data_IF_105245830129
#
_entry.id   IF_105245830129
#
_cell.length_a   1.000
_cell.length_b   1.000
_cell.length_c   1.000
_cell.angle_alpha   90.00
_cell.angle_beta   90.00
_cell.angle_gamma   90.00
#
_symmetry.space_group_name_H-M   'P 1'
#
loop_
_entity.id
_entity.type
_entity.pdbx_description
1 polymer ?
#
# COMPACT_ATOMS: atom_id res chain seq x y z
N UNK A 1 14.95 -1.70 32.48
CA UNK A 1 14.54 -1.51 31.15
C UNK A 1 13.42 -0.76 30.83
N UNK A 2 12.29 -0.57 31.05
CA UNK A 2 11.60 0.65 31.17
C UNK A 2 11.73 1.52 31.27
N UNK A 3 12.76 2.52 31.61
CA UNK A 3 13.30 3.79 31.64
C UNK A 3 13.86 4.28 30.65
N UNK A 4 14.32 3.36 29.91
CA UNK A 4 15.18 3.60 28.37
C UNK A 4 14.29 3.54 27.35
N UNK A 5 13.41 3.42 27.17
CA UNK A 5 11.89 3.30 25.94
C UNK A 5 11.45 4.96 26.65
N UNK A 6 11.20 5.13 27.45
CA UNK A 6 10.19 6.41 27.39
C UNK A 6 11.09 7.85 26.95
N UNK A 7 12.70 7.80 27.37
CA UNK A 7 13.46 8.31 26.65
C UNK A 7 13.81 8.54 25.17
N UNK A 8 13.54 7.35 24.52
CA UNK A 8 13.79 7.65 22.81
C UNK A 8 12.14 7.99 22.13
N UNK A 9 11.53 7.93 22.82
CA UNK A 9 9.84 8.25 22.12
C UNK A 9 9.87 10.17 22.17
N UNK A 10 10.16 10.28 23.80
CA UNK A 10 10.74 11.72 23.92
C UNK A 10 11.44 12.73 23.07
N UNK A 11 12.55 12.31 22.60
CA UNK A 11 13.86 12.78 21.83
C UNK A 11 12.84 12.30 20.25
N UNK A 12 12.54 11.25 20.07
CA UNK A 12 11.48 11.50 18.23
C UNK A 12 10.86 12.78 18.20
N UNK A 13 9.42 12.90 19.43
CA UNK A 13 8.82 14.14 19.43
C UNK A 13 9.20 15.70 19.60
N UNK A 14 10.58 15.56 20.17
CA UNK A 14 10.71 16.51 20.83
C UNK A 14 11.87 17.57 19.16
N UNK A 15 12.23 16.74 19.03
CA UNK A 15 13.12 17.15 17.32
C UNK A 15 12.02 17.90 16.45
N UNK A 16 10.70 17.37 16.21
CA UNK A 16 9.69 18.09 15.63
C UNK A 16 8.98 19.22 16.10
N UNK A 17 9.01 19.54 17.59
CA UNK A 17 8.34 20.93 18.05
C UNK A 17 9.07 22.09 17.89
N UNK A 18 10.43 22.13 17.40
CA UNK A 18 11.20 23.01 17.47
C UNK A 18 11.60 23.95 16.30
N UNK A 19 10.86 23.71 15.25
CA UNK A 19 10.85 24.07 13.15
C UNK A 19 9.94 24.75 13.44
N UNK A 20 8.29 24.65 14.32
CA UNK A 20 7.09 25.12 13.96
C UNK A 20 6.96 26.43 14.62
N UNK A 21 8.16 27.11 15.28
CA UNK A 21 7.91 28.11 16.45
C UNK A 21 8.28 29.80 15.52
N UNK A 22 9.04 29.32 14.67
CA UNK A 22 9.67 30.84 13.59
C UNK A 22 8.73 31.29 12.38
N UNK A 23 7.42 30.88 12.10
CA UNK A 23 6.81 31.18 10.49
C UNK A 23 5.44 31.84 11.40
N UNK A 24 5.33 32.81 12.01
CA UNK A 24 4.28 33.65 11.98
C UNK A 24 4.87 35.15 12.41
N UNK A 25 5.14 35.83 11.34
CA UNK A 25 4.29 37.17 10.83
C UNK A 25 4.95 37.75 9.70
N UNK A 26 4.33 37.63 8.55
CA UNK A 26 4.26 38.87 7.50
C UNK A 26 2.86 38.80 6.85
N UNK A 27 2.17 39.82 7.41
CA UNK A 27 1.00 40.66 6.58
C UNK A 27 0.59 40.38 4.78
N UNK A 28 -0.77 40.48 4.94
CA UNK A 28 -0.80 40.54 3.18
C UNK A 28 -0.99 42.02 2.83
N UNK A 29 -0.87 42.15 1.58
CA UNK A 29 -1.91 42.99 0.77
C UNK A 29 -2.50 42.53 -0.14
N UNK A 30 -3.93 43.62 -0.25
CA UNK A 30 -4.61 43.67 -1.33
C UNK A 30 -5.64 43.12 -2.76
N UNK A 31 -6.34 43.29 -2.50
CA UNK A 31 -7.50 42.85 -3.14
C UNK A 31 -7.78 43.35 -4.44
N UNK A 32 -7.50 42.58 -5.71
CA UNK A 32 -7.56 43.38 -7.50
C UNK A 32 -8.92 42.67 -7.86
N UNK A 33 -10.16 43.39 -7.92
CA UNK A 33 -11.77 43.36 -8.50
C UNK A 33 -11.47 42.92 -9.95
N UNK A 34 -11.79 41.99 -10.61
CA UNK A 34 -11.75 42.52 -11.99
C UNK A 34 -13.61 42.18 -12.10
N UNK A 35 -14.19 42.99 -13.22
CA UNK A 35 -15.46 42.85 -13.90
C UNK A 35 -16.04 41.82 -14.43
N UNK A 36 -17.59 41.67 -14.44
CA UNK A 36 -17.87 40.76 -15.23
C UNK A 36 -18.23 41.79 -16.13
N UNK A 37 -18.14 41.09 -17.83
CA UNK A 37 -18.73 41.68 -18.50
C UNK A 37 -19.82 40.86 -19.35
N UNK A 38 -21.11 40.91 -18.94
CA UNK A 38 -21.95 40.14 -19.98
C UNK A 38 -22.13 40.88 -21.54
N UNK A 39 -22.51 39.41 -22.17
CA UNK A 39 -22.81 39.65 -23.40
C UNK A 39 -24.05 38.85 -23.48
N UNK A 40 -25.21 39.95 -24.13
CA UNK A 40 -26.40 39.76 -24.79
C UNK A 40 -26.06 38.82 -26.25
N UNK A 41 -26.71 37.96 -26.89
CA UNK A 41 -26.58 37.99 -28.46
C UNK A 41 -28.47 37.58 -28.40
N UNK A 42 -29.51 38.00 -29.64
CA UNK A 42 -30.39 38.29 -29.83
C UNK A 42 -30.70 37.13 -30.83
N UNK A 43 -32.20 36.93 -30.33
CA UNK A 43 -32.75 36.07 -30.93
C UNK A 43 -33.47 36.86 -32.53
N UNK A 44 -33.70 36.12 -33.53
CA UNK A 44 -34.00 36.38 -34.76
C UNK A 44 -34.84 35.38 -35.12
N UNK A 45 -36.02 35.07 -35.56
CA UNK A 45 -37.18 34.07 -35.94
C UNK A 45 -37.39 34.45 -37.42
N UNK A 46 -37.20 32.98 -38.31
CA UNK A 46 -38.61 33.24 -39.50
C UNK A 46 -39.09 31.61 -39.56
N UNK A 47 -39.76 31.58 -39.67
CA UNK A 47 -41.32 30.98 -40.55
C UNK A 47 -41.24 29.74 -40.75
N UNK A 48 -42.66 29.34 -40.80
CA UNK A 48 -43.51 28.31 -41.04
C UNK A 48 -43.49 28.08 -42.74
N UNK A 49 -44.15 27.29 -43.69
CA UNK A 49 -45.18 26.71 -43.95
C UNK A 49 -45.90 25.35 -43.89
N UNK A 50 -47.18 25.12 -43.32
CA UNK A 50 -48.43 24.68 -44.00
C UNK A 50 -48.47 23.33 -44.23
N UNK A 51 -49.22 22.87 -43.50
CA UNK A 51 -50.47 21.56 -43.91
C UNK A 51 -50.33 20.67 -45.05
N UNK A 52 -49.92 19.17 -44.78
CA UNK A 52 -51.23 17.99 -45.15
C UNK A 52 -51.57 17.20 -44.27
N UNK A 53 -53.10 16.93 -44.50
CA UNK A 53 -53.76 16.02 -43.57
C UNK A 53 -53.66 14.58 -44.08
N UNK A 54 -53.25 13.39 -43.37
CA UNK A 54 -54.04 12.21 -43.66
C UNK A 54 -54.32 11.15 -42.30
N UNK A 55 -55.85 11.60 -41.41
CA UNK A 55 -56.16 10.71 -41.10
C UNK A 55 -55.92 9.07 -40.80
N UNK A 56 -55.48 8.66 -39.72
CA UNK A 56 -56.22 7.00 -39.67
C UNK A 56 -55.58 6.12 -38.36
N UNK A 57 -55.95 6.17 -37.67
CA UNK A 57 -56.29 4.96 -36.37
C UNK A 57 -55.58 4.67 -35.22
N UNK A 58 -56.08 5.21 -34.22
CA UNK A 58 -55.90 5.16 -32.86
C UNK A 58 -55.33 3.86 -32.27
N UNK A 59 -54.50 3.46 -31.58
CA UNK A 59 -53.94 2.66 -30.87
C UNK A 59 -53.97 3.81 -29.69
N UNK A 60 -54.25 3.65 -28.80
CA UNK A 60 -53.70 4.30 -27.28
C UNK A 60 -52.83 3.78 -26.66
N UNK A 61 -51.62 4.08 -27.16
CA UNK A 61 -50.61 4.06 -26.10
C UNK A 61 -50.58 4.79 -24.58
N UNK A 62 -50.84 4.13 -23.80
CA UNK A 62 -50.44 4.41 -22.46
C UNK A 62 -49.56 4.86 -22.54
N UNK A 63 -49.05 6.48 -22.16
CA UNK A 63 -47.49 6.93 -21.93
C UNK A 63 -47.10 6.54 -20.74
N UNK A 64 -46.40 5.38 -20.62
CA UNK A 64 -45.41 5.05 -19.45
C UNK A 64 -44.26 5.85 -19.56
N UNK A 65 -44.87 6.90 -18.90
CA UNK A 65 -44.00 8.20 -17.84
C UNK A 65 -42.78 7.70 -17.48
N UNK A 66 -41.87 8.22 -17.66
CA UNK A 66 -40.65 7.41 -17.36
C UNK A 66 -40.62 7.90 -15.96
N UNK A 67 -40.85 6.53 -14.99
CA UNK A 67 -41.02 7.25 -13.37
C UNK A 67 -39.43 7.51 -13.03
N UNK A 68 -39.03 8.47 -12.60
CA UNK A 68 -37.60 8.83 -11.89
C UNK A 68 -36.22 8.97 -12.58
N UNK A 69 -35.74 10.38 -12.84
CA UNK A 69 -34.34 10.49 -13.05
C UNK A 69 -33.91 9.68 -11.75
N UNK A 70 -33.50 8.24 -11.81
CA UNK A 70 -32.26 7.46 -11.12
C UNK A 70 -31.33 7.74 -11.58
N UNK A 71 -30.64 8.64 -11.06
CA UNK A 71 -28.94 9.16 -11.44
C UNK A 71 -28.32 8.05 -11.63
N UNK A 72 -27.90 7.16 -12.85
CA UNK A 72 -27.46 6.10 -12.38
C UNK A 72 -25.90 6.38 -11.98
N UNK A 73 -25.64 5.70 -10.78
CA UNK A 73 -24.19 5.58 -9.92
C UNK A 73 -23.35 5.30 -10.88
N UNK A 74 -22.90 6.33 -11.05
CA UNK A 74 -20.83 6.46 -12.23
C UNK A 74 -20.24 4.84 -11.76
N UNK A 75 -20.04 3.68 -12.46
CA UNK A 75 -19.24 3.08 -12.26
C UNK A 75 -17.90 3.60 -13.27
N UNK A 76 -16.84 3.83 -12.13
CA UNK A 76 -15.67 3.92 -12.60
C UNK A 76 -14.74 3.00 -12.83
N UNK A 77 -14.65 3.03 -14.43
CA UNK A 77 -13.44 1.71 -14.49
C UNK A 77 -12.40 2.39 -14.57
N UNK A 78 -10.78 1.66 -14.23
CA UNK A 78 -9.35 1.87 -14.19
C UNK A 78 -8.83 0.86 -14.75
N UNK A 79 -7.35 1.51 -14.65
CA UNK A 79 -6.34 0.26 -15.34
C UNK A 79 -5.22 0.81 -15.29
N UNK A 80 -3.93 -0.32 -14.59
CA UNK A 80 -2.62 -0.17 -15.08
C UNK A 80 -2.06 -0.98 -15.99
N UNK A 81 -1.22 -0.69 -16.39
CA UNK A 81 0.29 -1.62 -16.77
C UNK A 81 1.40 -0.81 -16.47
N UNK A 82 2.44 -2.06 -15.95
CA UNK A 82 3.52 -1.66 -15.03
C UNK A 82 4.34 -2.62 -15.93
N UNK A 83 5.48 -2.10 -16.76
CA UNK A 83 6.24 -2.61 -17.61
C UNK A 83 7.86 -2.36 -17.26
N UNK A 84 8.41 -3.60 -16.58
CA UNK A 84 10.07 -3.19 -16.18
C UNK A 84 11.47 -3.76 -16.85
N UNK A 85 12.47 -3.59 -16.68
CA UNK A 85 13.73 -4.00 -16.80
C UNK A 85 14.42 -3.69 -15.64
N UNK A 86 15.18 -4.84 -15.06
CA UNK A 86 15.59 -4.80 -13.86
C UNK A 86 17.37 -5.43 -14.46
N UNK A 87 18.61 -4.35 -14.23
CA UNK A 87 19.23 -4.85 -14.38
C UNK A 87 20.21 -5.24 -12.82
N UNK A 88 20.25 -6.46 -12.42
CA UNK A 88 20.84 -6.99 -11.69
C UNK A 88 22.21 -7.01 -11.51
N UNK A 89 23.08 -6.45 -10.75
CA UNK A 89 24.72 -6.31 -10.64
C UNK A 89 25.10 -7.67 -9.99
N UNK A 90 24.20 -8.63 -9.28
CA UNK A 90 24.42 -10.01 -8.92
C UNK A 90 24.30 -10.93 -9.56
N UNK A 91 23.55 -10.63 -11.05
CA UNK A 91 23.18 -11.70 -11.67
C UNK A 91 23.06 -13.29 -11.23
N UNK A 92 22.19 -13.12 -10.69
CA UNK A 92 21.92 -14.13 -9.96
C UNK A 92 21.28 -15.38 -11.35
N UNK A 93 21.29 -16.77 -11.32
CA UNK A 93 21.94 -17.92 -11.90
C UNK A 93 20.02 -18.20 -12.45
N UNK A 94 19.15 -17.94 -10.76
CA UNK A 94 17.75 -18.10 -11.62
C UNK A 94 16.91 -17.07 -12.27
N UNK A 95 17.81 -15.84 -12.13
CA UNK A 95 17.21 -14.90 -12.45
C UNK A 95 16.13 -14.23 -11.62
N UNK A 96 16.03 -14.31 -10.29
CA UNK A 96 15.08 -14.21 -9.25
C UNK A 96 15.72 -13.73 -8.60
N UNK A 97 14.98 -12.60 -8.05
CA UNK A 97 15.54 -11.49 -6.68
C UNK A 97 14.76 -12.56 -5.50
N UNK A 98 15.41 -12.27 -4.28
CA UNK A 98 14.76 -12.79 -3.05
C UNK A 98 14.53 -11.61 -2.68
N UNK A 99 13.28 -11.84 -1.27
CA UNK A 99 13.11 -10.20 -0.63
C UNK A 99 13.07 -9.00 -0.71
N UNK A 100 12.17 -9.55 -2.03
CA UNK A 100 11.00 -7.91 -2.69
C UNK A 100 10.24 -8.82 -3.60
N UNK A 101 9.17 -8.03 -3.79
CA UNK A 101 7.48 -8.36 -4.58
C UNK A 101 7.90 -7.74 -5.74
N UNK A 102 8.48 -6.46 -5.62
CA UNK A 102 8.55 -5.63 -7.05
C UNK A 102 9.60 -6.06 -7.84
N UNK A 103 9.80 -5.99 -9.17
CA UNK A 103 10.55 -6.31 -10.17
C UNK A 103 11.54 -7.82 -9.79
N UNK A 104 10.85 -8.29 -9.96
CA UNK A 104 11.53 -9.51 -9.38
C UNK A 104 12.17 -10.48 -10.34
N UNK A 105 11.65 -10.32 -11.23
CA UNK A 105 12.77 -11.03 -12.55
C UNK A 105 14.34 -10.42 -12.94
N UNK A 106 15.48 -10.51 -13.44
CA UNK A 106 15.86 -9.19 -13.52
C UNK A 106 17.10 -9.83 -15.03
N UNK A 107 17.96 -8.77 -15.42
CA UNK A 107 18.09 -8.92 -16.95
C UNK A 107 17.17 -9.38 -18.02
N UNK A 108 16.11 -9.33 -18.12
CA UNK A 108 14.78 -9.80 -18.97
C UNK A 108 14.00 -8.23 -18.89
N UNK A 109 12.71 -7.94 -19.79
CA UNK A 109 11.54 -7.16 -19.92
C UNK A 109 10.41 -8.00 -19.44
N UNK A 110 9.83 -7.19 -18.62
CA UNK A 110 9.14 -8.15 -17.52
C UNK A 110 7.75 -7.24 -17.12
N UNK A 111 6.15 -7.63 -17.27
CA UNK A 111 4.92 -6.90 -16.64
C UNK A 111 5.38 -7.27 -14.68
N UNK A 112 5.49 -6.06 -14.16
CA UNK A 112 5.36 -6.31 -12.53
C UNK A 112 4.21 -6.11 -12.07
N UNK A 113 3.04 -5.56 -12.62
CA UNK A 113 1.68 -5.09 -12.43
C UNK A 113 0.88 -5.06 -13.78
N UNK A 114 -0.08 -5.62 -13.73
CA UNK A 114 -1.17 -4.66 -14.88
C UNK A 114 -2.88 -5.49 -13.95
N UNK A 115 -3.46 -4.33 -13.93
CA UNK A 115 -4.47 -4.56 -13.55
C UNK A 115 -6.11 -3.75 -14.03
N UNK A 116 -7.26 -4.47 -14.52
CA UNK A 116 -8.06 -3.84 -14.75
C UNK A 116 -9.35 -3.51 -13.43
N UNK A 117 -9.70 -2.76 -13.21
CA UNK A 117 -10.71 -2.44 -12.09
C UNK A 117 -12.22 -1.70 -12.52
N UNK A 118 -13.26 -1.84 -11.72
CA UNK A 118 -14.66 -1.02 -11.61
C UNK A 118 -15.00 -1.31 -10.19
N UNK A 119 -15.14 0.54 -9.97
CA UNK A 119 -15.28 0.88 -8.57
C UNK A 119 -16.84 1.61 -8.60
N UNK A 120 -17.59 1.47 -7.92
CA UNK A 120 -19.20 2.48 -7.30
C UNK A 120 -18.49 2.63 -6.38
N UNK A 121 -18.98 4.30 -6.08
CA UNK A 121 -19.66 4.62 -4.58
C UNK A 121 -20.62 5.71 -4.60
N UNK A 122 -21.25 5.51 -3.63
CA UNK A 122 -22.38 6.44 -3.42
C UNK A 122 -22.67 6.92 -2.43
N UNK A 123 -23.51 7.40 -2.00
CA UNK A 123 -24.02 7.99 -0.47
C UNK A 123 -24.51 6.59 0.20
N UNK A 124 -24.44 6.12 0.30
CA UNK A 124 -25.29 4.02 0.79
C UNK A 124 -24.66 3.31 0.30
N UNK A 125 -23.95 2.83 -0.92
CA UNK A 125 -23.00 1.85 -0.92
C UNK A 125 -21.76 2.30 -2.02
N UNK A 126 -20.84 1.08 -1.29
CA UNK A 126 -19.10 1.13 -2.11
C UNK A 126 -18.99 0.32 -2.54
N UNK A 127 -18.08 -0.56 -3.54
CA UNK A 127 -17.49 -1.77 -4.48
C UNK A 127 -16.55 -1.18 -4.77
N UNK A 128 -15.51 -2.16 -4.92
CA UNK A 128 -14.27 -2.30 -5.99
C UNK A 128 -14.09 -4.13 -6.34
N UNK A 129 -14.18 -4.16 -7.96
CA UNK A 129 -13.60 -5.36 -7.84
C UNK A 129 -12.56 -5.14 -9.13
N UNK A 130 -11.41 -5.42 -8.58
CA UNK A 130 -9.94 -5.74 -9.25
C UNK A 130 -9.52 -7.06 -9.42
N UNK A 131 -8.99 -6.78 -10.87
CA UNK A 131 -8.51 -8.05 -11.72
C UNK A 131 -7.15 -7.89 -11.86
N UNK A 132 -5.88 -8.84 -11.76
CA UNK A 132 -4.62 -8.29 -11.36
C UNK A 132 -3.49 -9.77 -12.13
N UNK A 133 -2.36 -9.20 -13.00
CA UNK A 133 -1.40 -9.65 -13.42
C UNK A 133 -0.35 -9.37 -13.25
N UNK A 134 0.91 -10.11 -13.79
CA UNK A 134 2.27 -9.94 -13.55
C UNK A 134 3.32 -10.38 -12.31
N UNK A 135 4.31 -10.16 -12.21
CA UNK A 135 5.83 -10.59 -11.56
C UNK A 135 5.65 -10.49 -9.97
N UNK A 136 4.69 -9.05 -9.59
CA UNK A 136 4.50 -9.06 -8.39
C UNK A 136 3.38 -9.91 -7.78
N UNK A 137 2.54 -9.60 -8.55
CA UNK A 137 1.13 -10.69 -8.06
C UNK A 137 1.71 -11.83 -7.53
N UNK A 138 2.87 -12.99 -8.35
CA UNK A 138 3.07 -14.07 -8.00
C UNK A 138 3.65 -13.77 -7.09
N UNK A 139 5.14 -13.14 -6.71
CA UNK A 139 5.66 -13.07 -5.48
C UNK A 139 5.02 -13.16 -3.92
N UNK A 140 3.65 -12.09 -4.61
CA UNK A 140 2.97 -11.63 -2.98
C UNK A 140 1.92 -12.68 -2.82
N UNK A 141 1.42 -13.93 -3.65
CA UNK A 141 0.43 -14.58 -3.73
C UNK A 141 1.33 -16.08 -3.32
N UNK A 142 2.78 -16.00 -3.26
CA UNK A 142 3.43 -17.34 -3.07
C UNK A 142 3.09 -18.08 -1.53
N UNK A 143 2.91 -17.57 -0.88
CA UNK A 143 2.65 -17.99 0.75
C UNK A 143 1.20 -18.69 0.86
N UNK A 144 0.32 -18.29 -0.20
CA UNK A 144 -1.26 -18.43 0.10
C UNK A 144 -1.27 -20.04 -0.33
N UNK A 145 -2.26 -20.64 0.83
CA UNK A 145 -2.22 -22.03 1.17
C UNK A 145 -3.18 -22.56 0.21
N UNK A 146 -3.04 -23.76 -0.18
CA UNK A 146 -3.77 -24.47 -1.00
C UNK A 146 -4.38 -25.42 -0.58
N UNK A 147 -4.93 -25.53 0.51
CA UNK A 147 -5.10 -26.49 1.60
C UNK A 147 -7.22 -26.44 0.90
N UNK A 148 -7.43 -27.52 1.11
CA UNK A 148 -9.21 -27.70 0.68
C UNK A 148 -9.71 -27.72 -0.70
N UNK A 149 -11.06 -28.26 -1.13
CA UNK A 149 -11.76 -27.74 -2.32
C UNK A 149 -11.99 -27.09 -3.01
N UNK A 150 -12.17 -26.12 -2.23
CA UNK A 150 -12.11 -24.45 -2.75
C UNK A 150 -11.13 -23.40 -2.40
N UNK A 151 -9.76 -24.35 -2.44
CA UNK A 151 -8.50 -22.83 -1.95
C UNK A 151 -8.28 -23.42 -3.40
N UNK A 152 -8.30 -22.15 -4.30
CA UNK A 152 -7.27 -22.19 -5.23
C UNK A 152 -6.82 -20.73 -5.65
N UNK A 153 -5.13 -21.16 -4.96
CA UNK A 153 -4.38 -19.91 -4.96
C UNK A 153 -4.54 -19.35 -6.42
N UNK A 154 -4.44 -19.79 -7.51
CA UNK A 154 -4.08 -18.95 -9.69
C UNK A 154 -5.27 -18.55 -9.21
N UNK A 155 -6.73 -18.51 -8.92
CA UNK A 155 -8.01 -17.74 -8.98
C UNK A 155 -7.71 -17.27 -7.80
N UNK A 156 -7.42 -17.32 -6.81
CA UNK A 156 -7.25 -15.81 -5.64
C UNK A 156 -6.25 -15.20 -5.55
N UNK A 157 -5.50 -14.69 -6.53
CA UNK A 157 -3.97 -14.05 -7.21
C UNK A 157 -4.31 -13.11 -7.36
N UNK A 158 -4.99 -13.67 -8.70
CA UNK A 158 -5.77 -12.97 -9.78
C UNK A 158 -6.48 -11.67 -9.02
N UNK A 159 -7.26 -11.69 -8.05
CA UNK A 159 -8.58 -11.29 -7.14
C UNK A 159 -7.26 -9.74 -6.40
N UNK A 160 -7.38 -8.52 -6.99
CA UNK A 160 -6.39 -7.61 -6.43
C UNK A 160 -7.00 -6.86 -5.28
N UNK A 161 -8.76 -6.41 -5.51
CA UNK A 161 -9.68 -6.44 -4.35
C UNK A 161 -10.65 -6.83 -5.10
N UNK A 162 -12.04 -7.13 -4.07
CA UNK A 162 -12.69 -7.57 -4.35
C UNK A 162 -14.16 -7.59 -2.94
N UNK A 163 -14.47 -6.43 -2.71
CA UNK A 163 -15.70 -5.78 -1.95
C UNK A 163 -16.22 -4.99 -2.13
N UNK A 164 -17.21 -5.33 -1.05
CA UNK A 164 -18.54 -4.32 -0.97
C UNK A 164 -18.83 -4.03 0.51
N UNK A 165 -19.51 -2.89 0.23
CA UNK A 165 -19.81 -2.21 1.91
C UNK A 165 -20.86 -1.43 1.37
N UNK A 166 -21.42 -1.01 2.86
CA UNK A 166 -23.02 -0.03 3.08
C UNK A 166 -22.37 1.04 3.89
N UNK A 167 -23.13 2.42 4.05
CA UNK A 167 -23.46 3.38 4.33
C UNK A 167 -24.09 2.60 6.12
N UNK A 168 -23.09 2.97 7.51
CA UNK A 168 -24.08 2.49 8.69
C UNK A 168 -24.37 3.63 9.10
N UNK A 169 -24.02 5.04 9.15
CA UNK A 169 -24.19 6.68 9.54
C UNK A 169 -23.69 6.88 8.23
N UNK A 170 -23.45 8.94 9.19
CA UNK A 170 -23.29 10.03 8.41
C UNK A 170 -21.79 9.51 8.23
N UNK A 171 -20.82 9.53 8.55
CA UNK A 171 -19.30 9.31 8.08
C UNK A 171 -18.77 7.74 8.24
N UNK A 172 -19.66 6.64 8.61
CA UNK A 172 -19.14 5.04 8.80
C UNK A 172 -19.29 4.37 8.21
N UNK A 173 -18.77 3.17 7.37
CA UNK A 173 -19.05 2.57 6.70
C UNK A 173 -18.54 0.87 7.07
N UNK A 174 -19.05 -0.31 6.72
CA UNK A 174 -19.02 -1.43 6.88
C UNK A 174 -18.79 -2.17 5.53
N UNK A 175 -17.29 -2.62 5.45
CA UNK A 175 -16.93 -3.04 3.95
C UNK A 175 -16.89 -4.83 4.26
N UNK A 176 -16.64 -5.72 3.63
CA UNK A 176 -16.65 -6.85 3.51
C UNK A 176 -15.77 -7.26 2.57
N UNK A 177 -15.15 -8.32 2.17
CA UNK A 177 -14.66 -8.86 1.02
C UNK A 177 -12.48 -8.85 1.07
N UNK A 178 -12.48 -8.84 -0.07
CA UNK A 178 -10.87 -8.71 -0.08
C UNK A 178 -10.63 -7.27 -0.45
N UNK A 179 -9.40 -6.43 0.13
CA UNK A 179 -9.33 -5.34 0.17
C UNK A 179 -7.89 -5.46 0.72
N UNK A 180 -7.44 -3.99 0.07
CA UNK A 180 -5.64 -3.66 0.86
C UNK A 180 -5.74 -3.84 2.32
N UNK A 181 -4.51 -4.20 2.41
CA UNK A 181 -4.00 -4.20 4.35
C UNK A 181 -4.18 -2.36 4.46
N UNK A 182 -3.86 -2.59 6.12
CA UNK A 182 -3.89 -1.12 6.87
C UNK A 182 -2.88 -0.81 7.20
N UNK A 183 -1.67 -1.54 6.98
CA UNK A 183 -0.30 -1.64 7.75
C UNK A 183 0.82 -0.35 6.01
N UNK A 184 1.50 -0.37 6.60
CA UNK A 184 2.52 0.68 5.93
C UNK A 184 2.23 2.21 5.13
N UNK A 185 3.72 2.36 4.91
CA UNK A 185 3.47 3.74 4.25
C UNK A 185 2.91 3.80 2.53
N UNK A 186 3.61 3.14 2.17
CA UNK A 186 3.86 2.78 0.58
C UNK A 186 2.56 2.16 -0.02
N UNK A 187 1.99 2.46 -1.42
CA UNK A 187 1.27 1.55 -2.05
C UNK A 187 1.52 0.44 -2.74
N UNK A 188 0.88 -0.13 -2.96
CA UNK A 188 1.14 -1.40 -3.41
C UNK A 188 1.07 -1.54 -4.88
N UNK A 189 0.77 -0.36 -5.53
CA UNK A 189 1.21 -0.10 -6.75
C UNK A 189 1.87 0.94 -6.74
N UNK A 190 3.50 0.94 -7.21
CA UNK A 190 4.53 1.15 -7.60
C UNK A 190 4.96 2.66 -8.32
N UNK A 191 3.29 2.68 -9.38
CA UNK A 191 2.95 3.78 -10.03
C UNK A 191 2.70 5.22 -8.77
N UNK A 192 2.35 4.61 -7.53
CA UNK A 192 2.10 5.69 -6.75
C UNK A 192 2.66 5.85 -5.64
N UNK A 193 4.17 5.39 -6.04
CA UNK A 193 5.32 5.57 -5.01
C UNK A 193 5.92 6.46 -5.44
N UNK A 194 7.28 6.77 -4.34
CA UNK A 194 8.18 7.96 -4.76
C UNK A 194 9.56 6.59 -5.49
N UNK A 195 9.09 5.67 -4.95
CA UNK A 195 10.29 4.71 -5.57
C UNK A 195 9.56 3.67 -5.60
N UNK A 196 10.04 2.81 -6.72
CA UNK A 196 9.82 1.82 -7.56
C UNK A 196 9.34 0.73 -6.69
N UNK A 197 10.62 -0.07 -6.34
CA UNK A 197 10.49 -1.01 -5.03
C UNK A 197 9.98 -0.39 -3.89
N UNK A 198 8.99 -1.56 -3.36
CA UNK A 198 8.43 -1.15 -1.94
C UNK A 198 9.52 -1.25 -1.00
N UNK A 199 9.42 -0.20 0.15
CA UNK A 199 10.17 -0.93 1.67
C UNK A 199 9.99 -2.22 2.19
N UNK A 200 11.14 -2.49 2.57
CA UNK A 200 11.14 -4.21 3.67
C UNK A 200 9.94 -4.19 4.68
N UNK A 201 9.50 -3.18 4.81
CA UNK A 201 8.75 -2.89 6.08
C UNK A 201 7.01 -3.31 5.36
N UNK A 202 6.76 -2.54 4.15
CA UNK A 202 5.63 -3.21 3.20
C UNK A 202 5.67 -4.05 2.56
N UNK A 203 6.89 -4.93 1.61
CA UNK A 203 7.04 -6.14 1.23
C UNK A 203 5.99 -7.10 1.94
N UNK A 204 6.69 -6.97 3.83
CA UNK A 204 6.73 -8.34 4.52
C UNK A 204 6.00 -7.48 5.87
N UNK A 205 4.63 -6.78 5.52
CA UNK A 205 3.34 -6.57 5.97
C UNK A 205 1.97 -7.31 5.67
N UNK A 206 1.05 -7.23 6.23
CA UNK A 206 -0.48 -7.56 5.44
C UNK A 206 -0.70 -6.56 3.56
N UNK A 207 -0.67 -6.70 2.38
CA UNK A 207 -0.67 -6.36 1.79
C UNK A 207 -2.52 -6.32 1.46
N UNK A 208 -2.82 -7.69 1.11
CA UNK A 208 -4.01 -7.76 1.36
C UNK A 208 -5.00 -8.24 2.56
N UNK A 209 -5.60 -8.51 2.66
CA UNK A 209 -6.83 -8.90 3.71
C UNK A 209 -8.16 -9.55 3.29
N UNK A 210 -8.60 -10.34 3.68
CA UNK A 210 -10.14 -10.63 3.90
C UNK A 210 -10.34 -10.98 5.00
N UNK A 211 -11.41 -9.65 5.09
CA UNK A 211 -12.62 -9.87 6.30
C UNK A 211 -13.73 -8.85 6.02
N UNK A 212 -13.57 -8.50 7.16
CA UNK A 212 -14.53 -7.03 7.57
C UNK A 212 -13.46 -5.82 7.92
N UNK A 213 -14.57 -4.45 7.38
CA UNK A 213 -13.04 -3.41 8.01
C UNK A 213 -14.85 -2.19 8.28
N UNK A 214 -14.68 -1.56 9.32
CA UNK A 214 -15.70 -0.59 9.76
C UNK A 214 -14.34 0.32 9.45
N UNK A 215 -14.87 1.47 9.22
CA UNK A 215 -14.20 2.99 8.96
C UNK A 215 -14.94 4.21 8.72
N UNK A 216 -14.13 5.27 9.43
CA UNK A 216 -14.96 6.31 9.09
C UNK A 216 -14.33 7.90 9.93
N UNK A 217 -14.81 8.82 9.68
CA UNK A 217 -14.56 9.89 10.31
C UNK A 217 -14.68 10.00 11.82
N UNK A 218 -13.87 10.39 13.12
CA UNK A 218 -14.38 10.95 13.94
C UNK A 218 -14.59 12.60 14.43
N UNK A 219 -13.74 12.77 13.64
CA UNK A 219 -13.32 14.33 13.02
C UNK A 219 -13.06 14.67 11.64
N UNK A 220 -13.47 15.76 11.20
CA UNK A 220 -12.74 16.46 9.77
C UNK A 220 -11.15 16.08 9.93
N UNK A 221 -10.25 15.85 10.95
CA UNK A 221 -8.63 15.62 10.78
C UNK A 221 -8.61 14.47 11.13
N UNK A 222 -9.70 13.58 12.12
CA UNK A 222 -9.39 12.44 12.18
C UNK A 222 -10.11 11.15 11.80
N UNK A 223 -9.67 10.68 11.58
CA UNK A 223 -10.22 8.99 10.89
C UNK A 223 -9.80 7.83 11.34
N UNK A 224 -10.69 6.83 11.07
CA UNK A 224 -10.19 5.28 11.80
C UNK A 224 -10.95 4.17 10.93
N UNK A 225 -9.99 3.27 11.45
CA UNK A 225 -10.92 1.86 10.69
C UNK A 225 -10.14 0.55 11.91
N UNK A 226 -11.15 -0.02 11.65
CA UNK A 226 -11.23 -1.58 12.61
C UNK A 226 -11.43 -2.53 11.19
N UNK A 227 -10.54 -3.24 11.79
CA UNK A 227 -10.44 -4.93 10.79
C UNK A 227 -10.82 -5.68 11.37
N UNK A 228 -10.99 -6.99 11.50
CA UNK A 228 -11.86 -8.46 11.33
C UNK A 228 -11.11 -9.01 10.52
N UNK A 229 -9.68 -10.08 10.71
CA UNK A 229 -9.49 -10.36 8.86
C UNK A 229 -9.22 -11.77 9.16
N UNK A 230 -9.14 -13.32 8.05
CA UNK A 230 -8.96 -13.96 8.33
C UNK A 230 -7.29 -14.34 8.56
N UNK A 231 -6.47 -13.51 8.70
CA UNK A 231 -4.98 -13.69 9.03
C UNK A 231 -3.98 -12.85 8.56
N UNK A 232 -2.56 -12.52 8.79
CA UNK A 232 -1.89 -11.88 8.19
C UNK A 232 -1.41 -12.24 6.91
N UNK A 233 -1.89 -11.66 5.83
CA UNK A 233 -1.96 -11.45 4.30
C UNK A 233 -2.71 -12.91 3.88
N UNK A 234 -3.77 -13.40 3.89
CA UNK A 234 -4.55 -14.71 3.72
C UNK A 234 -6.07 -14.66 3.14
N UNK A 235 -6.32 -15.03 2.31
CA UNK A 235 -7.77 -15.39 1.94
C UNK A 235 -7.80 -16.56 2.42
N UNK A 236 -7.15 -17.68 2.44
CA UNK A 236 -7.59 -19.05 3.20
C UNK A 236 -7.07 -19.44 4.05
N UNK A 237 -8.16 -18.77 4.90
CA UNK A 237 -7.81 -19.35 6.59
C UNK A 237 -6.86 -20.58 6.77
N UNK A 238 -5.55 -20.80 7.20
CA UNK A 238 -4.95 -21.87 7.76
C UNK A 238 -5.28 -22.18 9.02
N UNK A 239 -6.05 -21.66 10.21
CA UNK A 239 -6.60 -21.91 11.17
C UNK A 239 -7.81 -21.48 11.95
N UNK A 240 -8.03 -21.28 13.24
CA UNK A 240 -9.44 -21.22 13.41
C UNK A 240 -9.37 -19.58 14.35
N UNK A 241 -8.02 -18.66 14.12
CA UNK A 241 -8.57 -17.91 15.01
C UNK A 241 -8.39 -16.33 14.35
N UNK A 242 -9.56 -15.58 14.77
CA UNK A 242 -9.72 -14.28 13.74
C UNK A 242 -8.76 -13.50 14.29
N UNK A 243 -7.86 -12.66 13.21
CA UNK A 243 -6.85 -11.40 13.21
C UNK A 243 -7.73 -10.29 13.67
N UNK A 244 -7.05 -9.17 14.24
CA UNK A 244 -7.42 -7.90 14.13
C UNK A 244 -6.53 -7.04 14.11
N UNK A 245 -6.99 -6.02 13.98
CA UNK A 245 -6.05 -4.41 13.42
C UNK A 245 -7.12 -3.40 13.80
N UNK A 246 -6.24 -2.14 14.00
CA UNK A 246 -6.92 -0.71 13.12
C UNK A 246 -6.08 0.09 13.04
N UNK A 247 -6.72 1.14 12.21
CA UNK A 247 -5.87 2.35 11.60
C UNK A 247 -6.24 3.70 12.61
N UNK A 248 -5.44 4.60 12.55
CA UNK A 248 -5.84 5.90 13.23
C UNK A 248 -5.05 6.94 12.55
N UNK A 249 -5.79 7.80 11.55
CA UNK A 249 -5.44 8.77 11.20
C UNK A 249 -5.35 10.09 11.76
N UNK A 250 -4.31 11.11 11.79
CA UNK A 250 -4.98 12.39 12.03
C UNK A 250 -3.98 13.35 11.36
N UNK A 251 -4.70 14.15 10.77
CA UNK A 251 -4.55 15.40 10.09
C UNK A 251 -4.61 16.97 10.44
N UNK A 252 -3.89 16.96 11.48
CA UNK A 252 -3.72 18.57 12.46
C UNK A 252 -3.89 19.68 11.15
N UNK A 253 -2.65 19.60 10.22
CA UNK A 253 -3.01 20.84 9.18
C UNK A 253 -3.37 20.14 7.82
N UNK A 254 -3.47 20.49 6.79
CA UNK A 254 -3.50 20.05 5.13
C UNK A 254 -2.22 19.64 5.20
N UNK A 255 -1.14 19.82 5.54
CA UNK A 255 0.67 19.28 5.18
C UNK A 255 1.24 18.47 6.12
N UNK A 256 0.35 18.18 7.35
CA UNK A 256 1.28 17.44 8.16
C UNK A 256 -0.32 15.89 8.27
N UNK A 257 0.61 14.76 8.37
CA UNK A 257 -0.22 13.62 8.93
C UNK A 257 0.43 12.63 9.83
N UNK A 258 -0.34 11.98 10.48
CA UNK A 258 0.15 11.07 11.59
C UNK A 258 -0.91 9.91 11.59
N UNK A 259 0.10 8.80 11.30
CA UNK A 259 -0.94 7.62 11.89
C UNK A 259 -0.21 6.77 11.96
N UNK A 260 -1.21 5.62 12.87
CA UNK A 260 -0.71 4.35 13.81
C UNK A 260 -1.44 3.39 13.20
N UNK A 261 -1.09 2.14 12.83
CA UNK A 261 -1.57 1.13 12.27
C UNK A 261 -1.08 -0.06 13.40
N UNK A 262 -2.19 -1.00 13.75
CA UNK A 262 -1.62 -2.14 14.59
C UNK A 262 -2.54 -3.52 13.76
N UNK A 263 -1.59 -4.52 14.54
CA UNK A 263 -2.33 -6.06 13.86
C UNK A 263 -2.23 -6.88 15.13
N UNK A 264 -3.10 -7.65 15.38
CA UNK A 264 -3.04 -8.58 16.41
C UNK A 264 -3.62 -9.84 15.88
N UNK A 265 -2.97 -11.18 16.02
CA UNK A 265 -3.79 -12.33 15.72
C UNK A 265 -2.54 -13.74 15.71
N UNK A 266 -3.04 -14.57 15.85
CA UNK A 266 -2.35 -16.08 15.64
C UNK A 266 -2.28 -16.27 14.30
N UNK A 267 -0.56 -16.67 13.52
CA UNK A 267 -0.36 -16.79 12.02
C UNK A 267 0.10 -18.32 12.11
N UNK A 268 -0.46 -19.14 13.39
CA UNK A 268 -0.06 -20.65 13.08
C UNK A 268 -1.00 -21.29 12.87
N UNK A 269 -0.70 -22.09 11.47
CA UNK A 269 -1.49 -23.39 11.20
C UNK A 269 -1.98 -24.29 12.73
N UNK A 270 -3.70 -24.44 12.38
CA UNK A 270 -4.04 -24.93 13.16
C UNK A 270 -3.48 -26.54 14.63
N UNK A 271 -2.66 -26.82 13.26
CA UNK A 271 -1.95 -28.39 13.96
C UNK A 271 -0.54 -27.83 14.49
N UNK A 272 -0.16 -26.26 14.97
CA UNK A 272 0.88 -26.05 15.74
C UNK A 272 0.50 -25.36 16.81
N UNK A 273 1.47 -25.26 18.09
CA UNK A 273 0.66 -24.25 18.90
C UNK A 273 0.83 -22.86 18.68
N UNK A 274 -0.46 -22.31 19.01
CA UNK A 274 -0.53 -20.80 18.56
C UNK A 274 0.91 -20.10 19.78
N UNK A 275 1.14 -19.00 18.81
CA UNK A 275 1.79 -17.94 18.95
C UNK A 275 1.46 -16.45 18.46
N UNK A 276 1.25 -15.75 19.38
CA UNK A 276 0.12 -14.47 18.78
C UNK A 276 1.03 -13.56 18.14
N UNK A 277 1.11 -13.05 17.56
CA UNK A 277 1.48 -11.77 16.94
C UNK A 277 0.70 -10.54 17.50
N UNK A 278 1.86 -9.66 17.25
CA UNK A 278 1.68 -8.01 17.69
C UNK A 278 2.04 -6.98 16.97
N UNK A 279 1.93 -6.24 16.25
CA UNK A 279 2.62 -5.49 15.48
C UNK A 279 2.10 -3.88 15.26
N UNK A 280 2.63 -3.10 15.74
CA UNK A 280 2.87 -1.70 15.24
C UNK A 280 3.45 -0.67 14.24
N UNK A 281 2.60 -0.06 14.12
CA UNK A 281 3.26 0.89 12.44
C UNK A 281 3.22 2.34 12.11
N UNK A 282 3.86 3.05 12.91
CA UNK A 282 4.03 4.25 13.16
C UNK A 282 4.57 5.08 12.10
N UNK A 283 3.81 6.44 11.19
CA UNK A 283 3.72 6.79 10.07
C UNK A 283 3.52 8.56 10.39
N UNK A 284 4.85 9.31 9.71
CA UNK A 284 4.72 10.47 9.86
C UNK A 284 4.93 10.93 8.26
N UNK A 285 3.80 11.99 7.94
CA UNK A 285 3.84 12.36 6.47
C UNK A 285 3.55 14.30 6.60
N UNK A 286 4.91 14.92 6.18
CA UNK A 286 4.84 16.16 5.86
C UNK A 286 5.45 16.79 4.64
N UNK A 287 4.28 17.87 4.40
CA UNK A 287 4.47 18.26 3.37
C UNK A 287 4.97 19.76 3.13
N UNK A 288 5.90 20.57 3.66
CA UNK A 288 6.34 22.07 3.99
C UNK A 288 5.85 23.22 2.67
N UNK A 289 6.48 22.08 1.32
CA UNK A 289 5.93 22.76 0.03
C UNK A 289 5.00 21.92 -0.69
N UNK A 290 4.61 22.78 -1.83
CA UNK A 290 3.98 21.76 -2.57
C UNK A 290 5.06 20.55 -3.10
N UNK A 291 6.36 21.26 -3.47
CA UNK A 291 6.66 20.04 -3.94
C UNK A 291 7.47 19.38 -3.48
N UNK A 292 7.26 19.50 -2.15
CA UNK A 292 8.15 18.76 -1.32
C UNK A 292 7.62 17.65 0.08
N UNK A 293 7.83 16.36 -0.52
CA UNK A 293 7.54 15.40 0.54
C UNK A 293 8.10 14.98 1.46
N UNK A 294 8.33 14.61 2.68
CA UNK A 294 9.39 14.05 3.47
C UNK A 294 8.43 13.03 4.16
N UNK A 295 8.63 11.57 4.56
CA UNK A 295 8.20 11.06 5.29
C UNK A 295 8.42 9.81 6.23
N UNK A 296 8.52 9.47 6.92
CA UNK A 296 8.96 8.29 8.02
C UNK A 296 7.64 7.66 8.56
N UNK A 297 8.89 5.82 9.08
CA UNK A 297 8.05 4.83 9.52
C UNK A 297 8.92 4.29 10.01
N UNK A 298 8.44 4.17 11.46
CA UNK A 298 9.05 3.02 12.79
C UNK A 298 7.58 2.21 13.06
N UNK A 299 8.44 1.16 12.73
CA UNK A 299 7.47 -0.48 12.79
C UNK A 299 7.85 -1.55 14.18
N UNK A 300 7.33 -1.82 15.21
CA UNK A 300 7.71 -2.91 15.97
C UNK A 300 6.83 -3.91 16.14
N UNK A 301 7.11 -4.92 15.84
CA UNK A 301 6.71 -6.51 16.24
C UNK A 301 7.33 -7.35 17.31
N UNK A 302 6.32 -7.98 17.31
CA UNK A 302 6.99 -9.33 18.37
C UNK A 302 5.75 -10.62 17.98
N UNK A 303 6.35 -11.76 18.56
CA UNK A 303 5.51 -13.10 18.19
C UNK A 303 5.97 -13.78 19.53
N UNK A 304 4.95 -13.96 20.19
CA UNK A 304 5.08 -15.02 21.37
C UNK A 304 5.89 -16.20 20.76
N UNK A 305 6.55 -17.14 21.78
CA UNK A 305 7.09 -18.17 21.29
C UNK A 305 5.86 -19.63 22.42
N UNK A 306 5.69 -19.95 21.86
CA UNK A 306 4.73 -21.46 22.21
C UNK A 306 5.89 -22.41 22.91
N UNK A 307 7.28 -23.01 22.52
CA UNK A 307 8.13 -23.42 22.94
C UNK A 307 9.27 -22.92 23.74
N UNK A 308 9.92 -23.23 24.23
CA UNK A 308 11.19 -22.55 25.14
C UNK A 308 12.68 -23.29 24.21
N UNK A 309 12.23 -23.92 23.50
CA UNK A 309 13.44 -24.71 22.57
C UNK A 309 13.19 -24.04 21.11
N UNK A 310 14.52 -22.97 20.26
CA UNK A 310 14.32 -22.39 19.20
C UNK A 310 15.27 -23.04 18.54
N UNK A 311 15.26 -23.08 16.94
CA UNK A 311 16.22 -23.36 16.03
C UNK A 311 17.21 -21.96 15.43
N UNK A 312 18.27 -22.33 16.39
CA UNK A 312 19.27 -21.18 16.20
C UNK A 312 20.10 -21.38 14.89
N UNK A 313 20.50 -20.63 13.87
CA UNK A 313 21.39 -21.09 12.84
C UNK A 313 23.02 -20.82 13.31
N UNK A 314 23.99 -21.08 13.11
CA UNK A 314 24.87 -20.94 13.48
C UNK A 314 25.74 -21.22 12.70
N UNK A 315 27.48 -20.95 12.72
CA UNK A 315 28.40 -21.03 11.72
C UNK A 315 28.74 -22.35 11.36
N UNK A 316 28.12 -23.27 12.49
CA UNK A 316 28.53 -24.57 12.40
C UNK A 316 26.75 -25.04 12.13
N UNK A 317 26.25 -24.87 11.56
CA UNK A 317 24.88 -25.42 11.06
C UNK A 317 23.70 -25.09 12.50
N UNK A 318 22.34 -25.67 11.59
CA UNK A 318 21.51 -25.48 12.94
C UNK A 318 21.36 -25.97 14.33
N UNK A 319 20.94 -25.34 15.31
CA UNK A 319 21.43 -26.10 16.27
C UNK A 319 19.91 -25.62 17.49
N UNK A 320 19.16 -26.35 18.02
CA UNK A 320 18.74 -26.13 19.65
C UNK A 320 18.82 -25.45 20.37
N UNK A 321 18.58 -24.39 20.82
CA UNK A 321 18.81 -24.33 21.99
C UNK A 321 17.63 -23.48 22.59
N UNK A 322 17.51 -24.11 24.20
CA UNK A 322 16.94 -23.59 25.06
C UNK A 322 17.28 -22.79 26.00
N UNK A 323 15.86 -21.76 25.91
CA UNK A 323 15.17 -20.31 26.53
C UNK A 323 15.17 -20.55 27.76
N UNK A 324 15.57 -19.41 28.65
CA UNK A 324 15.25 -19.46 30.28
C UNK A 324 13.74 -19.47 30.24
N UNK A 325 13.13 -18.76 29.73
CA UNK A 325 11.81 -18.09 29.61
C UNK A 325 11.03 -17.96 28.03
N UNK A 326 9.78 -17.66 28.13
CA UNK A 326 8.51 -17.94 26.78
C UNK A 326 9.22 -16.29 26.07
N UNK A 327 10.25 -15.61 25.59
CA UNK A 327 10.42 -14.37 25.48
C UNK A 327 10.25 -13.93 24.00
N UNK A 328 9.35 -12.80 23.49
CA UNK A 328 9.08 -12.78 22.30
C UNK A 328 10.28 -12.77 21.87
N UNK A 329 10.05 -13.17 20.10
CA UNK A 329 10.42 -12.62 18.79
C UNK A 329 10.19 -11.08 18.59
N UNK A 330 11.62 -10.57 18.42
CA UNK A 330 10.86 -8.97 17.88
C UNK A 330 11.79 -8.95 16.61
N UNK A 331 10.90 -7.75 16.06
CA UNK A 331 11.22 -7.05 14.99
C UNK A 331 11.09 -5.69 14.98
N UNK A 332 12.02 -4.65 14.08
CA UNK A 332 11.90 -3.10 14.46
C UNK A 332 12.61 -2.67 12.96
N UNK A 333 11.59 -1.61 12.45
CA UNK A 333 11.95 -1.68 11.04
C UNK A 333 11.85 -0.11 11.38
N UNK A 334 12.65 0.91 10.37
CA UNK A 334 12.79 1.93 9.53
C UNK A 334 12.55 2.54 8.73
N UNK A 335 12.39 3.38 8.43
CA UNK A 335 12.18 3.97 6.90
C UNK A 335 12.15 5.62 6.83
N UNK A 336 12.68 5.86 5.76
CA UNK A 336 12.79 7.70 5.66
C UNK A 336 12.49 7.75 4.27
N UNK A 337 11.57 8.46 3.75
CA UNK A 337 10.99 8.97 2.26
C UNK A 337 11.37 10.68 2.31
N UNK A 338 12.14 10.77 0.69
CA UNK A 338 12.29 12.15 0.44
C UNK A 338 11.51 11.97 -1.08
N UNK A 339 10.72 13.16 -1.38
CA UNK A 339 10.29 13.32 -2.77
C UNK A 339 9.98 14.54 -2.77
N UNK A 340 11.07 15.35 -4.22
CA UNK A 340 11.01 16.14 -5.01
C UNK A 340 10.96 16.98 -5.73
N UNK A 341 9.33 17.26 -7.03
CA UNK A 341 9.29 17.92 -7.80
C UNK A 341 10.05 19.16 -8.14
N UNK A 342 11.13 19.08 -9.10
CA UNK A 342 11.79 20.08 -9.36
C UNK A 342 11.11 21.03 -10.94
N UNK A 343 10.97 20.16 -11.41
CA UNK A 343 10.43 20.47 -12.48
C UNK A 343 8.98 19.74 -12.61
N UNK A 344 8.07 21.16 -13.45
CA UNK A 344 6.55 20.24 -13.71
C UNK A 344 6.46 18.72 -13.76
N UNK A 345 7.48 18.10 -14.94
CA UNK A 345 7.56 16.56 -15.53
C UNK A 345 8.34 15.69 -14.49
N UNK A 346 9.48 16.38 -13.67
CA UNK A 346 10.48 15.58 -13.29
C UNK A 346 10.35 15.26 -11.43
N UNK A 347 10.55 14.38 -11.06
CA UNK A 347 10.09 14.50 -9.55
C UNK A 347 12.18 13.17 -9.33
N UNK A 348 12.47 13.88 -8.14
CA UNK A 348 13.38 13.00 -7.40
C UNK A 348 12.52 11.92 -6.42
N UNK A 349 12.65 10.57 -5.71
CA UNK A 349 12.66 10.19 -5.16
C UNK A 349 13.54 9.39 -4.67
N UNK A 350 13.60 9.31 -2.97
CA UNK A 350 14.77 8.37 -2.11
C UNK A 350 14.24 7.61 -1.06
N UNK A 351 14.82 6.89 -0.47
CA UNK A 351 14.14 5.97 0.78
C UNK A 351 15.39 5.51 0.99
N UNK A 352 15.61 5.55 2.63
CA UNK A 352 16.31 5.15 3.38
C UNK A 352 15.69 3.78 4.14
N UNK A 353 16.02 2.48 4.44
CA UNK A 353 15.64 1.67 4.98
C UNK A 353 16.33 1.28 5.81
N UNK A 354 15.88 -0.09 7.63
CA UNK A 354 16.84 -0.67 7.97
C UNK A 354 15.88 -1.42 8.71
N UNK A 355 16.18 -2.89 8.19
CA UNK A 355 14.93 -3.60 8.84
C UNK A 355 15.91 -5.00 9.67
N UNK A 356 15.64 -5.35 10.96
CA UNK A 356 15.82 -5.78 12.15
C UNK A 356 15.33 -6.70 12.75
N UNK A 357 15.48 -8.00 12.06
CA UNK A 357 14.03 -9.57 12.01
C UNK A 357 15.60 -10.79 12.34
N UNK A 358 16.40 -10.07 13.48
CA UNK A 358 17.59 -11.19 13.87
C UNK A 358 16.79 -13.34 14.37
N UNK A 359 16.19 -12.49 15.00
CA UNK A 359 15.07 -14.04 15.28
C UNK A 359 13.95 -14.18 14.13
N UNK A 360 14.03 -14.05 12.94
CA UNK A 360 13.70 -14.58 12.12
C UNK A 360 12.11 -15.03 12.14
N UNK A 361 11.54 -13.69 12.99
CA UNK A 361 9.93 -13.61 13.55
C UNK A 361 8.82 -13.46 11.95
N UNK A 362 9.61 -12.60 11.13
CA UNK A 362 8.88 -12.61 9.98
C UNK A 362 9.48 -13.07 8.86
N UNK A 363 10.94 -12.84 8.79
CA UNK A 363 11.97 -13.23 7.70
C UNK A 363 12.83 -14.16 7.64
N UNK A 364 12.52 -15.50 7.41
CA UNK A 364 13.27 -16.69 7.79
C UNK A 364 14.27 -16.87 6.51
N UNK A 365 15.79 -16.39 6.90
CA UNK A 365 16.64 -16.70 6.16
C UNK A 365 17.33 -17.77 6.57
N UNK A 366 17.57 -18.87 7.09
CA UNK A 366 18.54 -19.61 7.35
C UNK A 366 19.87 -19.06 8.13
N UNK A 367 20.28 -18.17 8.41
CA UNK A 367 21.40 -17.51 8.75
C UNK A 367 20.99 -17.37 10.22
N UNK A 368 22.76 -16.70 10.59
CA UNK A 368 23.50 -16.59 11.71
C UNK A 368 22.91 -15.36 12.99
N UNK A 369 22.73 -14.24 11.52
CA UNK A 369 22.12 -13.09 12.02
C UNK A 369 20.92 -12.52 11.47
N UNK A 370 19.91 -13.79 10.88
CA UNK A 370 18.72 -13.60 10.22
C UNK A 370 18.85 -12.34 9.65
N UNK A 371 17.48 -11.67 9.39
CA UNK A 371 17.39 -10.88 8.26
C UNK A 371 17.47 -9.50 8.98
N UNK A 372 18.82 -8.91 8.85
CA UNK A 372 19.11 -7.75 9.41
C UNK A 372 19.66 -6.86 8.39
N UNK A 373 19.15 -6.23 7.55
CA UNK A 373 19.65 -5.52 6.24
C UNK A 373 19.47 -3.87 6.31
N UNK A 374 19.76 -3.32 5.78
CA UNK A 374 19.30 -2.14 4.92
C UNK A 374 19.94 -1.64 3.71
N UNK A 375 19.11 -0.65 3.25
CA UNK A 375 18.93 -0.02 1.81
C UNK A 375 18.91 1.26 1.80
N UNK A 376 19.28 1.99 0.02
CA UNK A 376 19.24 2.91 -0.18
C UNK A 376 18.58 3.01 -1.43
N UNK A 377 17.32 3.24 -1.88
CA UNK A 377 16.95 3.66 -3.28
C UNK A 377 16.73 5.27 -3.57
N UNK A 378 17.17 5.07 -4.59
CA UNK A 378 17.55 6.22 -5.45
C UNK A 378 16.60 6.52 -7.00
N UNK A 379 15.41 7.48 -7.03
CA UNK A 379 14.83 7.31 -8.38
C UNK A 379 14.64 8.61 -9.11
N UNK A 380 14.43 8.62 -10.42
CA UNK A 380 14.44 9.90 -11.03
C UNK A 380 12.92 9.58 -11.82
N UNK A 381 11.90 10.27 -11.85
CA UNK A 381 10.42 10.14 -12.61
C UNK A 381 10.91 11.14 -13.39
N UNK A 382 10.10 10.69 -14.61
CA UNK A 382 9.51 11.46 -15.86
C UNK A 382 8.09 11.23 -16.10
N UNK A 383 7.00 12.30 -16.05
CA UNK A 383 5.77 12.65 -15.81
C UNK A 383 5.64 13.32 -16.29
N UNK A 384 5.05 13.02 -18.28
CA UNK A 384 4.61 13.76 -19.43
C UNK A 384 3.44 14.16 -19.10
N UNK A 385 2.29 13.14 -18.38
CA UNK A 385 0.93 13.19 -18.17
C UNK A 385 0.90 12.94 -16.62
N UNK A 386 0.12 12.88 -15.93
CA UNK A 386 -0.15 12.16 -15.01
C UNK A 386 -0.66 11.06 -14.37
N UNK A 387 -1.40 10.32 -16.20
CA UNK A 387 -1.06 8.83 -16.11
C UNK A 387 -0.05 8.22 -16.88
N UNK A 388 1.12 8.56 -16.99
CA UNK A 388 2.36 7.89 -17.65
C UNK A 388 3.29 8.65 -16.77
N UNK A 389 3.95 7.13 -16.20
CA UNK A 389 5.16 7.47 -15.88
C UNK A 389 6.33 6.99 -16.33
N UNK A 390 7.66 7.36 -16.22
CA UNK A 390 9.18 7.03 -16.71
C UNK A 390 9.58 6.82 -15.82
N UNK A 391 10.56 5.63 -15.09
CA UNK A 391 11.16 5.64 -13.91
C UNK A 391 12.15 5.13 -14.43
N UNK A 392 13.58 5.60 -13.38
CA UNK A 392 14.92 4.93 -13.64
C UNK A 392 14.96 4.76 -11.48
N UNK A 393 15.69 3.64 -11.42
CA UNK A 393 15.70 3.72 -10.27
C UNK A 393 16.72 2.82 -9.95
N UNK A 394 17.86 3.44 -8.73
CA UNK A 394 19.05 2.40 -8.26
C UNK A 394 18.57 2.06 -7.35
N UNK A 395 19.15 0.86 -6.30
CA UNK A 395 18.80 0.69 -5.37
C UNK A 395 19.58 -0.81 -5.04
N UNK A 396 20.80 -0.17 -3.93
CA UNK A 396 21.66 -0.41 -2.74
C UNK A 396 20.99 -1.36 -1.54
N UNK A 397 21.61 -2.51 -1.34
CA UNK A 397 20.76 -3.30 0.07
C UNK A 397 22.10 -3.71 0.42
N UNK A 398 22.09 -4.12 1.90
CA UNK A 398 23.33 -4.40 2.18
C UNK A 398 22.75 -5.37 3.73
N UNK A 399 22.82 -6.61 4.05
CA UNK A 399 22.94 -7.27 4.74
C UNK A 399 24.02 -7.52 5.63
N UNK A 400 23.98 -8.66 7.15
CA UNK A 400 24.68 -9.23 8.03
C UNK A 400 24.98 -9.93 7.22
N UNK A 401 24.51 -11.06 7.07
CA UNK A 401 24.53 -11.94 6.53
C UNK A 401 25.02 -12.31 4.79
N UNK A 402 25.49 -13.06 3.87
CA UNK A 402 25.32 -13.60 2.72
C UNK A 402 23.86 -14.36 2.52
N UNK A 403 23.15 -13.06 2.20
CA UNK A 403 21.66 -14.08 1.72
C UNK A 403 20.96 -13.74 0.32
N UNK A 404 21.80 -12.49 -0.09
CA UNK A 404 21.29 -12.44 -1.82
C UNK A 404 21.31 -12.59 -2.64
N UNK A 405 20.80 -13.54 -3.77
CA UNK A 405 21.23 -14.22 -4.52
C UNK A 405 21.79 -13.27 -5.47
N UNK A 406 23.35 -14.39 -6.00
CA UNK A 406 24.62 -13.51 -6.62
C UNK A 406 25.22 -14.64 -7.89
N UNK A 407 25.07 -14.64 -8.88
CA UNK A 407 25.79 -16.13 -9.56
C UNK A 407 24.94 -17.35 -9.30
N UNK A 408 25.76 -18.16 -9.06
CA UNK A 408 25.93 -19.40 -8.31
C UNK A 408 25.39 -19.85 -6.96
N UNK A 409 26.04 -18.34 -6.20
CA UNK A 409 26.10 -18.07 -4.30
C UNK A 409 25.08 -17.21 -3.94
N UNK A 410 25.49 -16.97 -2.83
CA UNK A 410 24.94 -15.99 -2.34
C UNK A 410 25.98 -14.44 -1.97
N UNK A 411 25.43 -13.24 -1.48
CA UNK A 411 26.31 -11.92 -1.50
C UNK A 411 24.97 -11.44 -0.10
N UNK A 412 26.59 -10.57 0.69
CA UNK A 412 25.72 -9.92 1.60
C UNK A 412 25.08 -8.62 1.17
N UNK A 413 25.42 -8.09 -0.10
CA UNK A 413 25.19 -7.22 -1.06
C UNK A 413 24.21 -7.39 -2.80
N UNK A 414 22.95 -6.34 -2.28
CA UNK A 414 22.13 -6.56 -3.70
C UNK A 414 21.81 -5.20 -4.10
N UNK A 415 22.57 -5.18 -5.51
CA UNK A 415 22.61 -3.89 -6.45
C UNK A 415 21.78 -3.90 -7.93
N UNK A 416 20.90 -2.95 -7.98
CA UNK A 416 20.41 -2.99 -9.35
C UNK A 416 20.22 -1.71 -9.70
N UNK A 417 20.01 -1.55 -11.54
CA UNK A 417 19.38 -0.65 -11.82
C UNK A 417 18.25 -0.40 -13.02
N UNK A 418 16.98 -0.01 -12.42
CA UNK A 418 15.60 -0.47 -12.90
C UNK A 418 15.10 0.68 -13.54
N UNK A 419 14.62 0.14 -15.25
CA UNK A 419 13.74 0.90 -15.88
C UNK A 419 12.40 0.39 -16.14
N UNK A 420 11.50 1.54 -15.85
CA UNK A 420 9.83 1.09 -15.83
C UNK A 420 9.71 2.30 -16.65
N UNK A 421 8.17 1.50 -17.22
CA UNK A 421 7.24 2.34 -17.78
C UNK A 421 5.71 2.09 -17.66
N UNK A 422 4.70 2.63 -16.94
CA UNK A 422 3.47 2.35 -16.15
C UNK A 422 3.04 3.29 -17.14
N UNK A 423 1.49 2.99 -17.11
CA UNK A 423 0.30 3.69 -17.57
C UNK A 423 -0.79 3.29 -16.57
N UNK A 424 -1.30 4.53 -16.15
CA UNK A 424 -2.80 4.25 -15.27
C UNK A 424 -3.59 5.36 -15.38
N UNK A 425 -4.96 4.59 -16.02
CA UNK A 425 -6.02 5.65 -15.96
C UNK A 425 -7.04 5.16 -14.91
#
# INVERSE_FOLDING_TARGET
MRVRFLKFICIFCFSFALVGLEAQEKKSPETLKIQEKEISVSTKSAEQPTEEKKEDTYIKEEELKPTSNQKKDPVVFGFLVDGYYNASLNRPDSKELQYTTQATRTNEYNINLAYVDAKVETDKYRGRLALQFGTSVVANYGGEGTTGKTSNETSIRNMQEAYGGFRLGKSTWLDAGIYFGHLGYESWISHENFVYTRAFSLDYVPYYVSGVRLSGKITEKLSYQLHLNNGYQVVTDNNKDISGGFRLEWNPTGNLMFRWNTFAGNEQPTATPKEMRYYNNFIAEWKPFEHLTLASSFDVGYQERASREDLVYTDNGPLYVRRDSNAFRQIYVGNIWFAYRFLPEWRIGTRLERYLDREQMIIVTNSKDGFQTGGATATLDYIPDPAVLVRFTYQYRRSMDSIYPHEAHTSKLDRMFIFSLSIKI
#
